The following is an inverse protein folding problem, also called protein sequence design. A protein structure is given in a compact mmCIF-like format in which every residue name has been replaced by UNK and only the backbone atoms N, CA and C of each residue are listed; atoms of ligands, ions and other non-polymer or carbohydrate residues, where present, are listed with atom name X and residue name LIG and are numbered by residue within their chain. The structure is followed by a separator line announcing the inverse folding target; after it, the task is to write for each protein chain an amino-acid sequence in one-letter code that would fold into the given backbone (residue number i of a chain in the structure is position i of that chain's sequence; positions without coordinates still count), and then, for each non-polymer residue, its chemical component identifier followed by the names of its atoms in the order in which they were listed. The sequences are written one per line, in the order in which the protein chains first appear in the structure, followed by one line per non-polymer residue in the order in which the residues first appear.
data_IF_268436182663
#
_entry.id   IF_268436182663
#
_cell.length_a   1.000
_cell.length_b   1.000
_cell.length_c   1.000
_cell.angle_alpha   90.00
_cell.angle_beta   90.00
_cell.angle_gamma   90.00
#
_symmetry.space_group_name_H-M   'P 1'
#
loop_
_entity.id
_entity.type
_entity.pdbx_description
1 polymer ?
#
# COMPACT_ATOMS: atom_id res chain seq x y z
N UNK A 1 -24.75 -4.11 11.90
CA UNK A 1 -24.33 -3.19 13.11
C UNK A 1 -24.65 -2.02 12.96
N UNK A 2 -23.99 -1.37 11.62
CA UNK A 2 -23.97 0.16 11.85
C UNK A 2 -25.42 0.66 12.21
N UNK A 3 -26.30 0.53 11.61
CA UNK A 3 -27.29 0.72 11.90
C UNK A 3 -28.04 1.17 13.25
N UNK A 4 -27.47 0.28 14.25
CA UNK A 4 -27.49 0.25 15.76
C UNK A 4 -27.41 1.17 16.59
N UNK A 5 -26.04 1.73 16.24
CA UNK A 5 -25.10 2.78 16.55
C UNK A 5 -25.63 4.05 15.63
N UNK A 6 -26.19 4.18 14.81
CA UNK A 6 -26.45 5.56 13.31
C UNK A 6 -28.13 5.10 12.78
N UNK A 7 -28.81 5.14 13.37
CA UNK A 7 -30.27 5.43 13.06
C UNK A 7 -30.35 5.68 11.85
N UNK A 8 -30.88 5.43 11.02
CA UNK A 8 -31.38 5.71 9.40
C UNK A 8 -30.07 6.06 8.55
N UNK A 9 -29.28 4.79 9.31
CA UNK A 9 -27.84 4.85 8.14
C UNK A 9 -28.11 3.91 6.65
N UNK A 10 -29.25 3.28 7.18
CA UNK A 10 -29.53 2.50 5.81
C UNK A 10 -29.89 3.38 4.78
N UNK A 11 -30.97 4.09 5.11
CA UNK A 11 -32.07 4.63 4.22
C UNK A 11 -30.81 6.34 3.75
N UNK A 12 -29.51 6.49 4.06
CA UNK A 12 -29.15 7.31 3.20
C UNK A 12 -27.92 6.09 2.22
N UNK A 13 -27.87 4.80 2.61
CA UNK A 13 -27.41 3.98 1.17
C UNK A 13 -28.00 4.20 -0.28
N UNK A 14 -26.95 4.95 -1.41
CA UNK A 14 -27.41 4.31 -2.23
C UNK A 14 -27.79 3.36 -2.96
N UNK A 15 -26.32 2.41 -2.59
CA UNK A 15 -25.67 1.30 -3.07
C UNK A 15 -25.21 0.34 -2.50
N UNK A 16 -25.16 -0.35 -2.30
CA UNK A 16 -24.29 -1.42 -1.57
C UNK A 16 -23.57 -2.80 -2.70
N UNK A 17 -22.70 -2.72 -2.94
CA UNK A 17 -21.54 -4.10 -3.48
C UNK A 17 -20.25 -4.81 -2.42
N UNK A 18 -20.87 -5.72 -2.89
CA UNK A 18 -20.17 -6.93 -1.53
C UNK A 18 -19.23 -7.88 -2.52
N UNK A 19 -17.72 -7.66 -2.32
CA UNK A 19 -17.11 -8.75 -2.87
C UNK A 19 -16.44 -9.59 -1.59
N UNK A 20 -16.82 -10.76 -1.68
CA UNK A 20 -15.99 -11.85 -0.85
C UNK A 20 -14.27 -11.96 -1.13
N UNK A 21 -13.75 -12.64 -0.30
CA UNK A 21 -12.04 -12.75 -0.49
C UNK A 21 -12.03 -13.75 -1.60
N UNK A 22 -13.27 -14.92 -1.68
CA UNK A 22 -13.00 -15.61 -2.82
C UNK A 22 -13.27 -14.75 -4.17
N UNK A 23 -13.95 -14.03 -4.50
CA UNK A 23 -14.58 -13.47 -5.53
C UNK A 23 -13.42 -12.35 -5.50
N UNK A 24 -11.97 -11.64 -4.60
CA UNK A 24 -11.31 -10.84 -4.89
C UNK A 24 -10.33 -11.05 -5.42
N UNK A 25 -9.94 -12.88 -5.29
CA UNK A 25 -8.83 -13.14 -6.54
C UNK A 25 -9.09 -13.41 -8.02
N UNK A 26 -10.52 -14.03 -8.20
CA UNK A 26 -10.80 -13.71 -9.34
C UNK A 26 -11.12 -12.05 -10.49
N UNK A 27 -11.43 -11.13 -9.32
CA UNK A 27 -11.00 -9.82 -9.88
C UNK A 27 -10.33 -9.00 -9.97
N UNK A 28 -8.93 -9.56 -8.94
CA UNK A 28 -7.47 -9.25 -8.85
C UNK A 28 -6.58 -10.33 -8.84
N UNK A 29 -5.94 -10.90 -9.62
CA UNK A 29 -4.99 -12.39 -9.53
C UNK A 29 -3.98 -12.37 -8.71
N UNK A 30 -2.94 -10.84 -8.46
CA UNK A 30 -2.73 -10.79 -7.59
C UNK A 30 -2.67 -10.55 -5.62
N UNK A 31 -4.11 -10.76 -5.65
CA UNK A 31 -4.39 -11.11 -4.33
C UNK A 31 -4.94 -12.25 -3.56
N UNK A 32 -4.13 -13.42 -3.43
CA UNK A 32 -4.24 -14.49 -3.87
C UNK A 32 -4.95 -15.19 -2.29
N UNK A 33 -5.83 -15.77 -2.54
CA UNK A 33 -6.63 -15.78 -1.32
C UNK A 33 -7.58 -14.50 -0.76
N UNK A 34 -7.76 -13.49 -1.69
CA UNK A 34 -8.48 -12.52 -0.99
C UNK A 34 -7.93 -11.58 -0.47
N UNK A 35 -6.13 -11.84 -0.47
CA UNK A 35 -5.07 -11.26 0.00
C UNK A 35 -5.23 -9.54 -0.50
N UNK A 36 -5.75 -8.66 0.81
CA UNK A 36 -5.59 -7.21 0.25
C UNK A 36 -4.00 -6.52 0.69
N UNK A 37 -3.59 -7.08 1.55
CA UNK A 37 -1.89 -6.58 2.11
C UNK A 37 -0.49 -6.68 1.47
N UNK A 38 -0.96 -7.47 0.76
CA UNK A 38 0.51 -7.60 -0.44
C UNK A 38 1.25 -8.70 0.38
N UNK A 39 0.98 -9.86 1.23
CA UNK A 39 1.91 -10.48 1.83
C UNK A 39 1.13 -10.59 3.58
N UNK A 40 1.54 -11.50 4.00
CA UNK A 40 1.13 -12.15 5.50
C UNK A 40 1.67 -10.97 6.21
N UNK A 41 0.78 -10.49 7.23
CA UNK A 41 0.80 -9.34 8.45
C UNK A 41 1.28 -9.87 9.69
N UNK A 42 2.27 -10.24 9.76
CA UNK A 42 3.18 -10.78 11.12
C UNK A 42 4.45 -9.88 11.03
N UNK A 43 4.40 -9.58 12.60
CA UNK A 43 5.96 -8.73 12.84
C UNK A 43 6.74 -9.02 12.13
N UNK A 44 7.51 -10.51 11.97
CA UNK A 44 8.56 -11.11 11.04
C UNK A 44 8.31 -10.53 9.44
N UNK A 45 7.24 -10.55 8.85
CA UNK A 45 7.30 -9.88 7.51
C UNK A 45 7.40 -7.96 7.47
N UNK A 46 7.06 -7.29 8.67
CA UNK A 46 6.96 -5.80 8.88
C UNK A 46 8.35 -5.47 8.53
N UNK A 47 9.39 -6.34 9.25
CA UNK A 47 10.28 -6.23 8.86
C UNK A 47 11.13 -6.63 7.99
N UNK A 48 10.98 -7.61 7.23
CA UNK A 48 11.53 -8.31 6.12
C UNK A 48 10.55 -8.29 4.88
N UNK A 49 9.59 -7.12 4.71
CA UNK A 49 8.99 -6.66 3.63
C UNK A 49 10.00 -5.78 2.60
N UNK A 50 9.86 -6.14 1.14
CA UNK A 50 9.49 -7.51 0.07
C UNK A 50 10.86 -8.33 0.44
N UNK A 51 12.08 -7.89 1.00
CA UNK A 51 13.05 -8.17 1.48
C UNK A 51 14.04 -7.39 2.38
N UNK A 52 15.14 -8.24 3.44
CA UNK A 52 15.71 -7.31 4.05
C UNK A 52 16.81 -6.81 3.51
N UNK A 53 16.24 -5.08 3.73
CA UNK A 53 17.84 -4.01 2.45
C UNK A 53 17.17 -2.64 3.40
N UNK A 54 18.27 -1.98 3.03
CA UNK A 54 17.89 -0.64 3.24
C UNK A 54 17.25 0.14 2.63
N UNK A 55 16.84 0.20 1.51
CA UNK A 55 15.91 0.52 0.21
C UNK A 55 14.65 -0.79 -0.51
N UNK A 56 14.15 -1.36 0.43
CA UNK A 56 13.48 -2.57 0.17
C UNK A 56 12.94 -2.10 -1.18
N UNK A 57 12.19 -0.67 -1.75
CA UNK A 57 11.50 -0.31 -2.42
C UNK A 57 12.36 -0.65 -4.28
N UNK A 58 13.55 -0.67 -4.06
CA UNK A 58 14.59 -1.20 -5.10
C UNK A 58 14.26 -2.59 -5.43
N UNK A 59 13.93 -2.86 -6.81
CA UNK A 59 13.77 -3.92 -7.40
C UNK A 59 15.25 -4.25 -8.24
N UNK A 60 15.73 -5.69 -8.72
CA UNK A 60 17.05 -5.81 -8.99
C UNK A 60 17.09 -4.97 -10.44
N UNK A 61 15.72 -4.83 -11.59
CA UNK A 61 16.09 -4.53 -12.52
C UNK A 61 15.96 -2.64 -12.22
N UNK A 62 17.23 -1.83 -13.11
CA UNK A 62 17.35 -0.35 -12.61
C UNK A 62 16.29 0.09 -13.36
N UNK A 63 16.31 1.24 -12.66
CA UNK A 63 15.04 2.10 -12.84
C UNK A 63 13.73 1.90 -12.96
N UNK A 64 13.58 0.50 -11.61
CA UNK A 64 12.09 -0.07 -11.56
C UNK A 64 12.11 -0.26 -9.93
N UNK A 65 11.21 0.57 -9.37
CA UNK A 65 11.13 0.56 -7.99
C UNK A 65 9.09 0.21 -7.68
N UNK A 66 9.12 -0.45 -6.66
CA UNK A 66 8.23 -0.95 -5.70
C UNK A 66 7.54 0.06 -4.84
N UNK A 67 6.07 0.23 -5.00
CA UNK A 67 5.11 1.27 -4.40
C UNK A 67 3.75 0.63 -4.18
N UNK A 68 4.16 -0.15 -2.90
CA UNK A 68 2.48 -0.77 -2.74
C UNK A 68 2.19 -1.58 -1.39
N UNK A 69 1.34 -1.87 -0.78
CA UNK A 69 1.04 -2.60 0.29
C UNK A 69 2.14 -3.99 0.92
N UNK A 70 3.18 -4.35 -0.54
CA UNK A 70 3.87 -5.20 -0.24
C UNK A 70 5.18 -4.56 0.38
N UNK A 71 5.48 -3.33 0.27
CA UNK A 71 6.84 -2.44 0.94
C UNK A 71 6.57 -2.18 2.38
N UNK A 72 7.54 -1.76 2.63
CA UNK A 72 7.51 -0.91 3.82
C UNK A 72 7.25 0.26 3.86
N UNK A 73 5.70 1.02 5.09
CA UNK A 73 6.08 0.31 5.87
C UNK A 73 4.57 -0.37 6.11
N UNK A 74 4.15 -1.33 4.90
CA UNK A 74 3.39 -2.01 4.64
C UNK A 74 1.82 -1.80 4.17
N UNK A 75 0.38 -2.47 4.47
CA UNK A 75 -0.55 -2.04 3.87
C UNK A 75 -1.15 -0.90 4.66
N UNK A 76 -1.66 0.19 3.90
CA UNK A 76 -2.83 1.39 5.22
C UNK A 76 -2.95 2.36 3.86
N UNK A 77 -4.05 3.31 4.25
CA UNK A 77 -4.35 4.14 2.96
C UNK A 77 -3.24 5.73 4.01
N UNK A 78 -2.29 5.32 3.67
CA UNK A 78 -1.32 6.90 4.36
C UNK A 78 -0.23 7.34 3.03
N UNK A 79 -0.21 6.71 1.55
CA UNK A 79 0.35 6.74 0.79
C UNK A 79 2.10 6.90 1.23
N UNK A 80 2.65 6.53 2.18
CA UNK A 80 4.22 6.05 2.32
C UNK A 80 5.07 5.39 2.13
N UNK A 81 4.53 4.58 0.97
CA UNK A 81 5.61 3.15 0.94
C UNK A 81 5.89 4.42 -0.68
N UNK A 82 4.62 4.77 -1.26
CA UNK A 82 4.93 6.03 -2.74
C UNK A 82 5.74 6.58 -2.11
N UNK A 83 5.46 7.47 -1.03
CA UNK A 83 6.75 8.32 -0.57
C UNK A 83 8.07 8.27 -0.58
N UNK A 84 8.65 7.07 0.13
CA UNK A 84 10.06 5.81 0.04
C UNK A 84 10.23 6.29 -0.85
N UNK A 85 9.37 5.29 -1.88
CA UNK A 85 10.20 5.07 -3.35
C UNK A 85 10.64 5.91 -3.79
N UNK A 86 9.83 6.83 -3.86
CA UNK A 86 9.69 8.17 -4.67
C UNK A 86 11.28 9.03 -4.17
N UNK A 87 11.82 8.87 -2.56
CA UNK A 87 12.87 9.53 -2.14
C UNK A 87 14.06 8.52 -2.54
N UNK A 88 13.50 7.53 -2.83
CA UNK A 88 14.66 6.45 -3.27
C UNK A 88 15.28 6.54 -4.50
N UNK A 89 14.02 6.46 -5.61
CA UNK A 89 14.44 7.26 -7.27
C UNK A 89 14.73 8.39 -7.12
N UNK A 90 14.75 9.50 -6.40
CA UNK A 90 15.45 11.04 -5.92
C UNK A 90 16.91 10.81 -5.54
N UNK A 91 17.66 9.97 -5.09
CA UNK A 91 18.33 9.47 -4.62
C UNK A 91 19.21 8.76 -5.41
N UNK A 92 19.00 7.74 -5.69
CA UNK A 92 19.48 7.25 -7.04
C UNK A 92 20.39 8.30 -8.29
N UNK A 93 18.97 9.12 -8.36
CA UNK A 93 19.10 10.03 -9.71
C UNK A 93 20.17 11.15 -9.14
N UNK A 94 20.76 11.00 -7.67
CA UNK A 94 21.33 12.34 -7.48
C UNK A 94 20.77 13.40 -6.58
N UNK A 95 19.51 13.17 -6.88
CA UNK A 95 18.49 14.47 -7.06
C UNK A 95 18.93 14.75 -5.08
N UNK A 96 18.12 15.93 -4.46
CA UNK A 96 17.72 15.85 -3.21
C UNK A 96 16.28 14.93 -2.98
N UNK A 97 16.34 14.30 -1.77
CA UNK A 97 15.00 13.80 -1.65
C UNK A 97 14.60 14.57 -0.68
N UNK A 98 14.17 15.57 -1.08
CA UNK A 98 13.42 16.93 0.36
C UNK A 98 12.12 16.82 -0.74
N UNK A 99 11.13 17.15 0.05
CA UNK A 99 9.81 17.92 -0.36
C UNK A 99 9.80 18.99 -0.18
N UNK A 100 11.22 19.88 0.07
CA UNK A 100 10.96 21.30 -0.44
C UNK A 100 11.07 21.96 -1.78
N UNK A 101 11.55 21.39 -2.21
CA UNK A 101 10.94 21.18 -3.64
C UNK A 101 9.53 21.73 -4.09
N UNK A 102 8.63 20.85 -3.81
CA UNK A 102 7.32 20.58 -4.29
C UNK A 102 6.63 22.17 -2.96
N UNK A 103 6.82 22.15 -2.01
CA UNK A 103 6.64 23.00 -1.10
C UNK A 103 7.64 24.21 -0.33
N UNK A 104 7.81 24.78 -1.25
CA UNK A 104 8.77 26.19 -0.67
C UNK A 104 8.31 26.78 0.29
N UNK A 105 8.58 26.69 1.50
CA UNK A 105 7.63 27.28 3.00
C UNK A 105 7.82 28.94 2.44
#
# INVERSE_FOLDING_TARGET
QVERFAPGFRDRSLATHVVTAAARESINPAAVGGDIFGGAFTLVQAVRRPVVARAPWRTPMPGVYLASASTPPGPGVNGLAGWHAARTVLSDAGLPATLDLLFPR
#
